data_IF_035374782056
#
_entry.id   IF_035374782056
#
_cell.length_a   1.000
_cell.length_b   1.000
_cell.length_c   1.000
_cell.angle_alpha   90.00
_cell.angle_beta   90.00
_cell.angle_gamma   90.00
#
_symmetry.space_group_name_H-M   'P 1'
#
loop_
_entity.id
_entity.type
_entity.pdbx_description
1 polymer ?
#
# COMPACT_ATOMS: atom_id res chain seq x y z
N UNK A 1 -13.92 22.36 -30.52
CA UNK A 1 -14.01 22.10 -29.70
C UNK A 1 -14.26 21.85 -28.55
N UNK A 2 -13.62 21.44 -28.64
CA UNK A 2 -13.43 21.15 -28.04
C UNK A 2 -13.88 21.35 -26.79
N UNK A 3 -15.02 21.74 -26.77
CA UNK A 3 -15.54 22.29 -25.55
C UNK A 3 -15.68 21.21 -24.65
N UNK A 4 -15.41 19.93 -25.12
CA UNK A 4 -15.82 18.36 -24.55
C UNK A 4 -14.82 18.65 -23.83
N UNK A 5 -13.57 19.58 -23.65
CA UNK A 5 -12.86 18.87 -22.44
C UNK A 5 -13.22 19.94 -21.18
N UNK A 6 -13.59 18.54 -20.33
CA UNK A 6 -14.13 18.48 -18.88
C UNK A 6 -13.19 18.78 -18.19
N UNK A 7 -12.98 19.39 -17.32
CA UNK A 7 -12.16 19.58 -16.19
C UNK A 7 -12.29 18.34 -15.22
N UNK A 8 -11.59 17.39 -15.21
CA UNK A 8 -11.51 15.98 -13.94
C UNK A 8 -12.06 17.05 -12.69
N UNK A 9 -12.96 16.59 -11.81
CA UNK A 9 -13.21 16.97 -10.61
C UNK A 9 -11.61 16.97 -9.67
N UNK A 10 -12.10 17.90 -8.70
CA UNK A 10 -10.43 17.76 -7.62
C UNK A 10 -10.75 16.67 -7.13
N UNK A 11 -8.65 16.08 -7.25
CA UNK A 11 -8.75 14.24 -6.82
C UNK A 11 -8.57 13.46 -7.71
N UNK A 12 -9.44 13.83 -9.50
CA UNK A 12 -9.72 13.05 -10.27
C UNK A 12 -8.87 13.07 -11.11
N UNK A 13 -8.69 12.46 -12.31
CA UNK A 13 -8.17 12.98 -14.18
C UNK A 13 -8.74 12.15 -14.34
N UNK A 14 -8.54 12.00 -15.60
CA UNK A 14 -8.91 11.36 -17.04
C UNK A 14 -8.01 10.48 -17.53
N UNK A 15 -8.24 9.42 -17.39
CA UNK A 15 -7.35 8.63 -18.45
C UNK A 15 -7.72 7.78 -19.28
N UNK A 16 -7.18 7.09 -20.25
CA UNK A 16 -7.14 6.26 -21.35
C UNK A 16 -7.40 5.29 -20.93
N UNK A 17 -8.41 3.84 -21.00
CA UNK A 17 -8.15 3.27 -20.99
C UNK A 17 -8.59 1.66 -21.98
N UNK A 18 -6.84 1.01 -22.63
CA UNK A 18 -7.59 0.04 -23.53
C UNK A 18 -8.13 -0.80 -23.12
N UNK A 19 -8.91 -1.49 -23.96
CA UNK A 19 -9.48 -2.94 -23.64
C UNK A 19 -10.00 -3.30 -25.29
N UNK A 20 -10.58 -4.31 -25.31
CA UNK A 20 -10.60 -5.57 -26.43
C UNK A 20 -11.77 -5.90 -26.67
N UNK A 21 -12.52 -5.54 -28.08
CA UNK A 21 -14.04 -5.80 -27.91
C UNK A 21 -13.70 -7.43 -28.25
N UNK A 22 -15.10 -8.59 -28.94
CA UNK A 22 -15.52 -9.84 -28.65
C UNK A 22 -14.46 -10.11 -30.21
N UNK A 23 -13.98 -8.97 -30.87
CA UNK A 23 -13.22 -9.65 -31.92
C UNK A 23 -11.93 -9.00 -31.97
N UNK A 24 -11.93 -8.92 -30.76
CA UNK A 24 -10.17 -8.44 -30.40
C UNK A 24 -9.69 -7.33 -31.05
N UNK A 25 -10.67 -6.10 -31.05
CA UNK A 25 -10.24 -4.80 -32.15
C UNK A 25 -9.73 -3.86 -30.70
N UNK A 26 -8.82 -3.10 -30.65
CA UNK A 26 -8.47 -2.50 -29.32
C UNK A 26 -10.18 -1.58 -29.51
N UNK A 27 -10.50 -0.70 -28.41
CA UNK A 27 -11.14 0.01 -28.35
C UNK A 27 -10.60 0.85 -26.75
N UNK A 28 -10.40 2.17 -26.82
CA UNK A 28 -9.97 3.17 -26.25
C UNK A 28 -11.09 3.80 -25.74
N UNK A 29 -11.36 3.86 -24.41
CA UNK A 29 -12.39 4.45 -23.50
C UNK A 29 -11.45 5.30 -22.44
N UNK A 30 -12.37 6.33 -22.32
CA UNK A 30 -11.86 7.59 -21.22
C UNK A 30 -12.34 7.46 -20.09
N UNK A 31 -12.06 7.03 -19.08
CA UNK A 31 -12.08 7.21 -17.84
C UNK A 31 -11.70 7.84 -16.64
N UNK A 32 -12.69 8.25 -15.68
CA UNK A 32 -12.60 8.90 -14.58
C UNK A 32 -11.27 8.44 -13.31
N UNK A 33 -10.38 8.78 -13.30
CA UNK A 33 -9.84 7.87 -12.25
C UNK A 33 -9.47 9.04 -10.98
N UNK A 34 -9.48 8.51 -9.92
CA UNK A 34 -9.42 8.86 -8.47
C UNK A 34 -8.01 9.26 -8.29
N UNK A 35 -7.51 10.15 -7.99
CA UNK A 35 -5.74 10.61 -7.85
C UNK A 35 -5.51 10.28 -6.42
N UNK A 36 -4.59 9.18 -6.44
CA UNK A 36 -4.01 8.73 -4.92
C UNK A 36 -2.82 10.11 -4.71
N UNK A 37 -3.02 10.63 -3.42
CA UNK A 37 -2.47 11.34 -2.97
C UNK A 37 -0.68 11.21 -3.28
N UNK A 38 0.08 11.94 -3.84
CA UNK A 38 1.64 11.43 -3.87
C UNK A 38 2.36 12.86 -2.51
N UNK A 39 2.99 11.91 -1.95
CA UNK A 39 3.46 12.62 -0.88
C UNK A 39 3.15 12.32 0.93
N UNK A 40 1.44 11.41 0.98
CA UNK A 40 0.78 11.49 1.68
C UNK A 40 0.58 9.92 1.79
N UNK A 41 0.46 9.45 3.34
CA UNK A 41 -0.24 8.09 3.40
C UNK A 41 -1.95 8.57 2.84
N UNK A 42 -2.24 7.01 2.88
CA UNK A 42 -3.73 6.94 2.65
C UNK A 42 -4.33 6.74 4.84
N UNK A 43 -5.60 7.19 5.04
CA UNK A 43 -6.20 7.16 6.16
C UNK A 43 -5.66 5.66 6.46
N UNK A 44 -5.59 5.30 8.18
CA UNK A 44 -5.58 3.83 8.50
C UNK A 44 -6.69 3.67 8.46
N UNK A 45 -6.50 1.95 7.87
CA UNK A 45 -7.58 0.99 7.35
C UNK A 45 -6.93 -0.37 8.78
N UNK A 46 -8.26 -1.22 8.55
CA UNK A 46 -7.98 -1.89 9.35
C UNK A 46 -6.85 -3.38 7.98
N UNK A 47 -6.30 -4.14 8.73
CA UNK A 47 -5.78 -4.86 7.70
C UNK A 47 -6.31 -6.07 7.28
N UNK A 48 -5.99 -6.32 6.22
CA UNK A 48 -6.63 -7.03 5.70
C UNK A 48 -5.83 -8.81 5.14
N UNK A 49 -6.41 -9.70 4.31
CA UNK A 49 -5.78 -11.10 4.06
C UNK A 49 -4.06 -10.42 3.40
N UNK A 50 -4.40 -9.31 2.71
CA UNK A 50 -3.34 -8.76 1.58
C UNK A 50 -2.24 -8.66 2.95
N UNK A 51 -2.65 -7.45 3.47
CA UNK A 51 -1.63 -6.87 4.37
C UNK A 51 -1.04 -7.98 5.16
N UNK A 52 -1.79 -9.17 5.66
CA UNK A 52 -1.23 -9.97 6.27
C UNK A 52 -0.17 -10.81 6.20
N UNK A 53 -0.62 -11.45 4.81
CA UNK A 53 0.60 -12.19 4.21
C UNK A 53 2.05 -11.42 3.78
N UNK A 54 1.74 -9.98 3.52
CA UNK A 54 2.31 -9.48 3.54
C UNK A 54 3.83 -9.18 5.01
N UNK A 55 3.12 -8.76 6.03
CA UNK A 55 3.62 -9.05 7.06
C UNK A 55 4.28 -10.29 7.55
N UNK A 56 3.42 -11.12 7.16
CA UNK A 56 3.93 -12.59 7.91
C UNK A 56 5.78 -12.69 6.56
N UNK A 57 5.15 -12.84 5.27
CA UNK A 57 6.43 -12.97 4.41
C UNK A 57 7.70 -12.21 5.03
N UNK A 58 7.57 -11.10 6.02
CA UNK A 58 8.55 -10.26 6.61
C UNK A 58 8.62 -10.45 7.87
N UNK A 59 8.01 -11.43 8.68
CA UNK A 59 8.81 -11.63 9.59
C UNK A 59 10.14 -11.75 10.12
N UNK A 60 10.54 -12.60 9.39
CA UNK A 60 11.95 -12.91 9.24
C UNK A 60 13.17 -11.73 9.05
N UNK A 61 12.53 -10.92 8.22
CA UNK A 61 13.76 -9.56 8.39
C UNK A 61 13.13 -8.89 9.36
N UNK A 62 12.79 -8.84 9.97
CA UNK A 62 11.73 -8.12 11.66
C UNK A 62 12.62 -8.79 12.33
N UNK A 63 12.79 -10.13 12.73
CA UNK A 63 13.28 -10.56 13.52
C UNK A 63 14.83 -10.56 13.22
N UNK A 64 15.12 -10.60 12.44
CA UNK A 64 16.64 -10.29 12.06
C UNK A 64 17.10 -9.01 12.31
N UNK A 65 16.28 -8.13 11.58
CA UNK A 65 16.71 -6.30 12.22
C UNK A 65 16.56 -5.73 13.87
N UNK A 66 15.39 -6.34 14.06
CA UNK A 66 15.29 -6.36 15.79
C UNK A 66 16.66 -7.58 16.94
N UNK A 67 16.80 -8.28 16.62
CA UNK A 67 17.44 -9.53 16.71
C UNK A 67 16.48 -10.22 17.92
N UNK A 68 15.26 -10.08 17.65
CA UNK A 68 14.03 -11.04 18.51
C UNK A 68 13.21 -11.90 17.72
N UNK A 69 12.53 -12.93 18.33
CA UNK A 69 11.69 -13.50 18.04
C UNK A 69 10.23 -13.11 18.29
N UNK A 70 9.43 -13.44 17.63
CA UNK A 70 8.25 -12.75 17.82
C UNK A 70 6.96 -14.29 17.61
N UNK A 71 6.60 -14.15 19.08
CA UNK A 71 5.85 -15.34 18.97
C UNK A 71 3.97 -15.08 18.93
N UNK A 72 3.75 -13.94 19.03
CA UNK A 72 2.81 -13.04 18.25
C UNK A 72 3.44 -12.13 17.52
N UNK A 73 2.76 -11.91 16.35
CA UNK A 73 2.51 -11.29 15.11
C UNK A 73 1.73 -11.51 14.06
N UNK A 74 1.29 -10.35 14.22
CA UNK A 74 -0.23 -10.16 13.59
C UNK A 74 0.05 -8.43 13.39
N UNK A 75 -0.56 -8.52 11.87
CA UNK A 75 -0.74 -7.14 11.38
C UNK A 75 -2.32 -6.63 11.74
N UNK A 76 -2.17 -5.46 12.20
CA UNK A 76 -3.59 -4.71 12.87
C UNK A 76 -4.70 -3.58 11.74
N UNK A 77 -2.99 -2.95 11.56
CA UNK A 77 -3.64 -1.61 10.94
C UNK A 77 -2.69 -1.46 10.35
N UNK A 78 -2.69 -0.73 8.59
CA UNK A 78 -1.64 -0.05 7.78
C UNK A 78 -2.42 0.83 7.00
N UNK A 79 -1.16 1.97 6.52
CA UNK A 79 -1.43 2.92 5.74
C UNK A 79 -0.98 2.46 4.48
N UNK A 80 -1.08 3.21 3.32
CA UNK A 80 -0.86 3.14 2.02
C UNK A 80 -0.18 4.32 1.63
N UNK A 81 1.14 4.49 0.67
CA UNK A 81 1.43 5.81 0.08
C UNK A 81 2.11 5.83 -1.39
N UNK A 82 1.42 6.20 -2.26
CA UNK A 82 1.89 5.88 -3.51
C UNK A 82 3.48 7.17 -3.60
N UNK A 83 4.07 6.07 -3.65
CA UNK A 83 5.38 6.38 -4.28
C UNK A 83 6.25 6.01 -5.50
N UNK A 84 7.31 5.34 -5.18
CA UNK A 84 7.76 4.51 -6.91
C UNK A 84 7.56 3.49 -7.02
N UNK A 85 5.80 3.03 -6.68
CA UNK A 85 5.77 1.95 -6.01
C UNK A 85 4.62 1.80 -5.34
N UNK A 86 3.94 0.92 -3.81
CA UNK A 86 3.20 1.19 -2.82
C UNK A 86 4.24 1.08 -1.61
N UNK A 87 3.95 1.87 -1.30
CA UNK A 87 4.65 2.07 0.84
C UNK A 87 3.54 1.80 1.31
N UNK A 88 3.81 0.51 2.49
CA UNK A 88 2.90 -0.19 3.18
C UNK A 88 3.78 0.40 4.31
N UNK A 89 3.12 1.09 5.24
CA UNK A 89 2.63 0.83 7.08
C UNK A 89 2.18 0.08 7.23
N UNK A 90 2.75 -0.52 8.39
CA UNK A 90 2.03 -1.96 9.19
C UNK A 90 2.17 -1.59 10.58
N UNK A 91 1.10 -1.77 11.25
CA UNK A 91 1.14 -1.92 12.96
C UNK A 91 0.82 -3.34 12.79
N UNK A 92 1.63 -3.99 13.33
CA UNK A 92 2.01 -5.34 13.70
C UNK A 92 1.92 -5.70 15.13
N UNK A 93 1.06 -6.13 16.23
CA UNK A 93 0.74 -6.37 17.36
C UNK A 93 2.03 -7.87 17.64
N UNK A 94 2.67 -7.32 18.43
CA UNK A 94 3.26 -8.48 19.06
C UNK A 94 3.58 -9.24 20.33
N UNK A 95 2.75 -8.15 21.59
CA UNK A 95 2.53 -9.47 22.69
C UNK A 95 1.08 -8.15 23.27
N UNK A 96 1.20 -8.48 24.36
CA UNK A 96 -0.07 -7.35 24.80
C UNK A 96 0.26 -6.27 24.60
N UNK A 97 -0.86 -5.60 24.36
CA UNK A 97 -0.32 -3.47 24.43
C UNK A 97 1.20 -3.19 23.70
N UNK A 98 1.94 -4.57 22.97
CA UNK A 98 3.15 -4.10 22.17
C UNK A 98 2.78 -4.08 20.97
N UNK A 99 3.37 -2.83 20.14
CA UNK A 99 3.52 -2.80 18.36
C UNK A 99 4.61 -2.78 17.91
N UNK A 100 4.65 -2.68 16.77
CA UNK A 100 6.03 -2.63 15.92
C UNK A 100 5.38 -1.96 14.26
N UNK A 101 5.79 -0.87 14.17
CA UNK A 101 5.51 -0.44 12.84
C UNK A 101 6.01 -0.61 11.56
N UNK A 102 5.61 -1.91 10.74
CA UNK A 102 7.36 -2.42 9.54
C UNK A 102 7.06 -1.41 8.50
N UNK A 103 7.39 -1.10 7.57
CA UNK A 103 7.73 0.11 6.63
C UNK A 103 7.92 -1.29 5.52
N UNK A 104 6.94 -1.49 3.96
CA UNK A 104 7.49 -2.19 3.27
C UNK A 104 7.14 -1.57 2.10
N UNK A 105 7.72 -1.58 0.71
CA UNK A 105 7.29 -1.46 -0.68
C UNK A 105 7.36 -2.35 -1.91
N UNK A 106 6.37 -2.88 -2.11
CA UNK A 106 6.04 -3.09 -3.43
C UNK A 106 6.21 -2.27 -4.58
N UNK A 107 7.26 -3.20 -5.36
CA UNK A 107 7.49 -2.61 -6.38
C UNK A 107 6.49 -2.45 -7.53
N UNK A 108 6.49 -1.72 -8.46
CA UNK A 108 5.99 -1.60 -9.62
C UNK A 108 5.99 -3.01 -10.71
N UNK A 109 4.66 -3.25 -11.38
CA UNK A 109 5.02 -4.59 -12.22
C UNK A 109 6.11 -4.48 -12.66
N UNK A 110 6.28 -3.50 -13.68
CA UNK A 110 7.34 -3.17 -14.48
C UNK A 110 8.65 -3.57 -13.61
N UNK A 111 9.20 -3.38 -12.47
CA UNK A 111 10.25 -4.11 -11.47
C UNK A 111 10.53 -5.01 -11.22
N UNK A 112 9.11 -6.17 -11.28
CA UNK A 112 8.79 -7.22 -10.70
C UNK A 112 7.74 -7.56 -9.92
N UNK A 113 7.36 -6.50 -9.60
CA UNK A 113 6.25 -6.21 -8.38
C UNK A 113 6.07 -6.99 -6.93
N UNK A 114 7.44 -7.07 -6.88
CA UNK A 114 7.54 -7.72 -5.84
C UNK A 114 7.98 -6.76 -4.26
N UNK A 115 7.84 -7.38 -3.31
CA UNK A 115 7.42 -6.50 -1.97
C UNK A 115 9.30 -6.67 -1.03
N UNK A 116 9.51 -5.68 -0.91
CA UNK A 116 11.18 -5.10 -0.56
C UNK A 116 10.80 -4.69 1.17
N UNK A 117 10.99 -4.92 2.21
CA UNK A 117 11.28 -4.83 4.03
C UNK A 117 12.07 -3.45 3.85
N UNK A 118 12.01 -2.72 4.25
CA UNK A 118 12.49 -1.11 4.43
C UNK A 118 13.13 -0.99 5.71
N UNK A 119 11.90 -1.07 6.82
CA UNK A 119 12.50 -0.73 7.54
C UNK A 119 11.58 -0.88 8.97
N UNK A 120 11.54 -1.47 10.59
CA UNK A 120 10.57 -1.46 11.54
C UNK A 120 11.03 -0.48 12.84
N UNK A 121 10.14 -0.09 13.31
CA UNK A 121 10.14 0.98 14.58
C UNK A 121 9.56 0.27 15.64
N UNK A 122 9.82 0.34 17.09
CA UNK A 122 9.49 -0.46 18.18
C UNK A 122 8.43 0.20 19.30
N UNK A 123 8.05 -0.21 19.90
CA UNK A 123 7.76 0.31 21.32
C UNK A 123 6.37 1.42 21.09
N UNK A 124 5.43 0.85 20.03
CA UNK A 124 4.31 1.61 19.87
C UNK A 124 2.84 1.01 20.68
N UNK A 125 2.17 1.61 20.73
CA UNK A 125 1.47 1.31 20.92
C UNK A 125 -0.13 1.17 20.11
N UNK A 126 -1.41 0.50 20.20
CA UNK A 126 -2.50 0.43 19.21
C UNK A 126 -2.67 1.98 19.12
N UNK A 127 -3.03 2.87 19.79
CA UNK A 127 -3.64 3.90 19.25
C UNK A 127 -2.43 4.96 18.95
N UNK A 128 -0.93 4.56 19.03
CA UNK A 128 -0.32 5.99 18.36
C UNK A 128 -0.53 5.36 16.79
N UNK A 129 -0.20 6.90 16.47
CA UNK A 129 -0.15 7.35 14.79
C UNK A 129 0.38 6.17 13.82
N UNK A 130 -0.04 5.65 12.92
CA UNK A 130 0.93 4.93 12.33
C UNK A 130 1.45 6.14 10.82
N UNK A 131 2.41 6.50 11.10
CA UNK A 131 3.38 7.23 10.18
C UNK A 131 4.33 6.87 9.38
#
# INVERSE_FOLDING_TARGET
>A
MDSTKEEAPPGYEWQDVKSYDENGKAIFKRELVKLQMVGGPTEVQDANEEIKQIATGLKEEVEKQTKKTFKIFEAVKFTTQVVNGIMYRIKVKIGDNEYIHLRAIKNLPAKGGNVVFKNVDEGFKLEDPLN
#
